data_IF_796781039268
#
_entry.id   IF_796781039268
#
_cell.length_a   1.000
_cell.length_b   1.000
_cell.length_c   1.000
_cell.angle_alpha   90.00
_cell.angle_beta   90.00
_cell.angle_gamma   90.00
#
_symmetry.space_group_name_H-M   'P 1'
#
loop_
_entity.id
_entity.type
_entity.pdbx_description
1 polymer ?
#
# COMPACT_ATOMS: atom_id res chain seq x y z
N UNK A 1 26.94 2.35 74.77
CA UNK A 1 27.38 2.28 73.63
C UNK A 1 26.91 1.34 72.78
N UNK A 2 25.35 1.47 72.03
CA UNK A 2 24.84 0.14 71.40
C UNK A 2 25.81 -0.36 69.96
N UNK A 3 25.69 -1.62 69.79
CA UNK A 3 26.41 -1.98 68.16
C UNK A 3 25.66 -1.65 67.20
N UNK A 4 26.92 -0.99 66.31
CA UNK A 4 26.62 -1.10 64.64
C UNK A 4 26.11 -2.49 63.95
N UNK A 5 24.71 -2.82 62.84
CA UNK A 5 24.10 -3.31 62.28
C UNK A 5 25.21 -3.48 61.46
N UNK A 6 25.94 -5.21 61.46
CA UNK A 6 26.19 -5.49 60.15
C UNK A 6 25.49 -5.58 58.98
N UNK A 7 26.45 -5.24 58.09
CA UNK A 7 26.31 -4.66 56.71
C UNK A 7 25.37 -6.15 56.23
N UNK A 8 24.29 -6.24 55.39
CA UNK A 8 23.45 -7.22 54.59
C UNK A 8 24.25 -7.44 53.50
N UNK A 9 24.41 -8.53 53.48
CA UNK A 9 24.90 -9.60 52.06
C UNK A 9 23.79 -9.06 50.96
N UNK A 10 24.19 -8.57 49.71
CA UNK A 10 23.46 -8.27 48.63
C UNK A 10 23.14 -9.40 47.90
N UNK A 11 21.67 -9.27 48.07
CA UNK A 11 20.84 -10.34 47.62
C UNK A 11 21.04 -10.15 46.08
N UNK A 12 21.26 -11.72 45.69
CA UNK A 12 21.82 -11.95 44.28
C UNK A 12 20.46 -11.91 43.68
N UNK A 13 20.22 -10.80 43.09
CA UNK A 13 19.11 -10.71 41.90
C UNK A 13 19.35 -12.04 40.83
N UNK A 14 18.17 -12.86 41.10
CA UNK A 14 18.12 -13.89 40.65
C UNK A 14 17.82 -13.19 39.22
N UNK A 15 18.29 -13.34 38.29
CA UNK A 15 17.80 -13.07 36.59
C UNK A 15 17.29 -13.42 36.48
N UNK A 16 15.77 -13.23 36.02
CA UNK A 16 14.41 -14.17 35.52
C UNK A 16 15.05 -14.15 33.92
N UNK A 17 15.00 -14.79 33.61
CA UNK A 17 15.10 -14.67 31.91
C UNK A 17 13.88 -14.52 31.76
N UNK A 18 13.27 -14.20 30.57
CA UNK A 18 11.72 -14.64 29.82
C UNK A 18 12.23 -15.91 29.00
N UNK A 19 10.80 -16.55 28.87
CA UNK A 19 11.05 -17.43 27.80
C UNK A 19 11.72 -17.60 26.30
N UNK A 20 11.14 -15.98 25.88
CA UNK A 20 11.66 -15.76 24.71
C UNK A 20 13.14 -15.38 24.52
N UNK A 21 13.59 -14.42 25.82
CA UNK A 21 15.19 -14.63 25.99
C UNK A 21 16.10 -15.65 26.18
N UNK A 22 15.21 -16.94 26.62
CA UNK A 22 16.22 -18.30 26.99
C UNK A 22 16.15 -19.00 25.15
N UNK A 23 15.04 -18.56 24.38
CA UNK A 23 15.07 -19.52 23.38
C UNK A 23 15.90 -18.41 22.34
N UNK A 24 15.62 -17.29 22.37
CA UNK A 24 17.07 -16.46 21.59
C UNK A 24 18.26 -16.95 22.21
N UNK A 25 18.89 -17.17 23.01
CA UNK A 25 19.84 -17.59 23.33
C UNK A 25 20.51 -18.96 23.12
N UNK A 26 19.91 -20.06 23.47
CA UNK A 26 19.77 -21.48 23.01
C UNK A 26 20.01 -21.44 21.48
N UNK A 27 19.27 -20.36 20.55
CA UNK A 27 19.29 -20.25 19.36
C UNK A 27 20.86 -19.78 18.92
N UNK A 28 21.04 -18.98 19.71
CA UNK A 28 22.45 -18.30 19.38
C UNK A 28 23.64 -19.33 19.80
N UNK A 29 23.28 -20.44 20.76
CA UNK A 29 24.60 -20.77 21.36
C UNK A 29 24.39 -22.55 20.31
N UNK A 30 23.54 -22.32 19.97
CA UNK A 30 23.77 -23.53 18.43
C UNK A 30 24.19 -22.67 17.21
N UNK A 31 24.35 -21.85 17.22
CA UNK A 31 24.61 -20.89 16.18
C UNK A 31 23.72 -21.24 14.89
N UNK A 32 22.26 -21.02 15.38
CA UNK A 32 21.30 -21.11 14.61
C UNK A 32 21.07 -19.70 13.38
N UNK A 33 21.71 -18.55 14.25
CA UNK A 33 21.86 -17.12 13.57
C UNK A 33 23.25 -17.43 12.34
N UNK A 34 24.11 -18.24 12.52
CA UNK A 34 25.73 -18.27 12.03
C UNK A 34 25.29 -18.49 10.36
N UNK A 35 24.24 -19.28 10.28
CA UNK A 35 24.37 -19.46 8.19
C UNK A 35 23.00 -18.67 7.98
N UNK A 36 22.61 -17.58 8.30
CA UNK A 36 21.42 -17.03 7.73
C UNK A 36 21.19 -16.97 6.39
N UNK A 37 20.44 -16.96 5.49
CA UNK A 37 20.47 -16.36 4.09
C UNK A 37 20.82 -15.40 4.02
N UNK A 38 21.78 -14.75 3.71
CA UNK A 38 22.38 -13.20 3.36
C UNK A 38 23.05 -12.87 4.19
N UNK A 39 23.70 -13.88 5.51
CA UNK A 39 24.53 -13.23 6.17
C UNK A 39 25.33 -12.62 5.78
N UNK A 40 26.25 -11.66 5.96
CA UNK A 40 26.96 -10.45 5.80
C UNK A 40 26.81 -9.72 4.54
N UNK A 41 25.94 -10.45 3.59
CA UNK A 41 25.50 -9.34 2.12
C UNK A 41 24.53 -8.59 2.34
N UNK A 42 25.00 -7.38 1.54
CA UNK A 42 23.87 -6.34 1.46
C UNK A 42 22.25 -6.94 0.98
N UNK A 43 21.60 -6.34 1.67
CA UNK A 43 20.19 -6.40 1.17
C UNK A 43 20.15 -6.45 -0.09
N UNK A 44 19.08 -7.70 -0.56
CA UNK A 44 18.68 -7.40 -1.74
C UNK A 44 17.74 -5.99 -2.56
N UNK A 45 18.29 -5.67 -3.43
CA UNK A 45 18.01 -4.37 -4.05
C UNK A 45 16.45 -4.85 -4.90
N UNK A 46 15.27 -4.67 -3.77
CA UNK A 46 14.04 -4.46 -4.22
C UNK A 46 14.48 -3.79 -5.19
N UNK A 47 13.09 -4.36 -6.32
CA UNK A 47 13.06 -3.71 -7.97
C UNK A 47 12.80 -2.39 -8.06
N UNK A 48 11.97 -1.72 -6.34
CA UNK A 48 11.50 -0.56 -6.62
C UNK A 48 12.88 0.62 -5.95
N UNK A 49 13.17 1.40 -6.69
CA UNK A 49 14.59 1.96 -6.62
C UNK A 49 14.41 3.00 -5.11
N UNK A 50 15.92 2.69 -5.21
CA UNK A 50 16.43 3.56 -3.71
C UNK A 50 15.56 4.74 -3.51
N UNK A 51 15.26 5.40 -2.37
CA UNK A 51 14.54 6.61 -2.35
C UNK A 51 14.07 6.49 -0.74
N UNK A 52 13.14 7.61 -0.32
CA UNK A 52 12.46 7.78 0.69
C UNK A 52 11.10 6.87 1.85
N UNK A 53 10.75 6.43 -0.01
CA UNK A 53 10.32 5.06 0.69
C UNK A 53 9.77 3.70 0.25
N UNK A 54 11.26 3.11 -0.35
CA UNK A 54 11.89 1.85 -0.31
C UNK A 54 12.01 1.19 1.07
N UNK A 55 11.83 1.18 2.41
CA UNK A 55 12.28 0.82 3.28
C UNK A 55 9.87 0.73 3.63
N UNK A 56 9.43 1.16 3.68
CA UNK A 56 7.98 1.08 3.67
C UNK A 56 7.37 0.45 2.59
N UNK A 57 7.81 0.45 1.56
CA UNK A 57 7.60 -0.52 0.56
C UNK A 57 8.27 -2.14 0.95
N UNK A 58 8.98 -2.07 1.54
CA UNK A 58 10.03 -3.69 1.89
C UNK A 58 9.13 -3.96 2.48
N UNK A 59 8.69 -3.18 3.88
CA UNK A 59 7.99 -3.62 5.11
C UNK A 59 6.82 -3.78 4.68
N UNK A 60 5.65 -3.46 4.32
CA UNK A 60 4.12 -3.79 3.17
C UNK A 60 4.56 -5.09 2.53
N UNK A 61 5.64 -4.93 1.89
CA UNK A 61 5.80 -6.72 0.97
C UNK A 61 6.35 -7.74 1.64
N UNK A 62 6.84 -7.27 3.01
CA UNK A 62 7.48 -8.43 4.07
C UNK A 62 5.89 -9.09 4.30
N UNK A 63 4.72 -8.12 5.44
CA UNK A 63 3.64 -8.47 5.54
C UNK A 63 2.14 -8.70 4.68
N UNK A 64 2.58 -8.92 3.05
CA UNK A 64 1.74 -8.95 1.77
C UNK A 64 0.49 -8.36 1.74
N UNK A 65 1.37 -6.92 2.35
CA UNK A 65 0.51 -5.69 2.23
C UNK A 65 0.92 -5.03 1.02
N UNK A 66 0.35 -3.65 0.27
CA UNK A 66 1.23 -3.02 -0.27
C UNK A 66 0.73 -1.17 -0.03
N UNK A 67 1.15 -0.48 -0.53
CA UNK A 67 1.02 1.33 -0.65
C UNK A 67 -0.65 1.43 -0.41
N UNK A 68 -0.88 2.61 0.21
CA UNK A 68 -2.33 2.83 -0.41
C UNK A 68 -2.61 3.39 -1.73
N UNK A 69 -1.71 4.17 -2.13
CA UNK A 69 -1.60 5.00 -3.32
C UNK A 69 -1.43 3.82 -4.55
N UNK A 70 -0.58 2.84 -3.95
CA UNK A 70 -0.26 1.19 -5.10
C UNK A 70 -1.95 0.84 -5.27
N UNK A 71 -2.77 0.48 -3.91
CA UNK A 71 -3.77 0.16 -4.11
C UNK A 71 -4.51 0.66 -4.83
N UNK A 72 -4.99 1.77 -4.47
CA UNK A 72 -5.82 3.11 -5.40
C UNK A 72 -5.78 3.28 -6.65
N UNK A 73 -4.22 2.62 -6.74
CA UNK A 73 -3.55 3.52 -8.01
C UNK A 73 -4.37 1.82 -9.15
N UNK A 74 -4.24 0.77 -8.82
CA UNK A 74 -5.15 -0.68 -9.21
C UNK A 74 -6.50 -0.51 -9.40
N UNK A 75 -7.58 0.52 -8.57
CA UNK A 75 -8.51 0.53 -8.68
C UNK A 75 -9.11 1.42 -9.39
N UNK A 76 -8.16 2.43 -9.44
CA UNK A 76 -8.88 3.64 -10.78
C UNK A 76 -9.00 3.06 -12.11
N UNK A 77 -7.36 2.16 -12.70
CA UNK A 77 -7.34 1.41 -13.53
C UNK A 77 -8.70 0.61 -13.83
N UNK A 78 -9.25 -0.33 -12.96
CA UNK A 78 -10.33 -1.27 -13.22
C UNK A 78 -11.31 -0.24 -13.43
N UNK A 79 -11.40 1.10 -12.89
CA UNK A 79 -12.97 2.31 -12.37
C UNK A 79 -12.36 2.29 -14.35
N UNK A 80 -11.30 2.83 -14.71
CA UNK A 80 -11.54 3.61 -16.27
C UNK A 80 -11.83 2.21 -17.08
N UNK A 81 -11.01 1.11 -16.97
CA UNK A 81 -11.68 -0.05 -18.06
C UNK A 81 -12.82 -0.15 -17.92
N UNK A 82 -13.79 -0.02 -16.92
CA UNK A 82 -15.20 0.00 -17.16
C UNK A 82 -15.92 0.80 -17.62
N UNK A 83 -15.48 2.12 -17.32
CA UNK A 83 -15.61 3.22 -17.89
C UNK A 83 -15.64 3.07 -19.98
N UNK A 84 -14.68 2.82 -19.98
CA UNK A 84 -14.02 2.73 -21.56
C UNK A 84 -15.07 1.87 -21.98
N UNK A 85 -15.22 0.44 -21.08
CA UNK A 85 -16.11 -0.87 -21.97
C UNK A 85 -17.58 0.02 -21.92
N UNK A 86 -18.32 0.68 -20.93
CA UNK A 86 -19.26 1.22 -21.44
C UNK A 86 -19.51 1.95 -22.69
N UNK A 87 -18.54 2.80 -22.75
CA UNK A 87 -18.70 3.97 -23.63
C UNK A 87 -18.85 3.49 -24.87
N UNK A 88 -17.60 2.55 -25.46
CA UNK A 88 -17.70 1.60 -26.25
C UNK A 88 -18.43 0.84 -26.59
N UNK A 89 -19.44 0.17 -25.89
CA UNK A 89 -20.60 -0.50 -25.78
C UNK A 89 -22.00 0.64 -26.20
N UNK A 90 -21.75 1.64 -25.70
CA UNK A 90 -23.19 2.92 -25.97
C UNK A 90 -23.54 2.68 -27.53
N UNK A 91 -22.19 2.44 -28.48
CA UNK A 91 -22.73 2.59 -30.04
C UNK A 91 -23.29 1.67 -30.56
N UNK A 92 -23.37 0.60 -30.11
CA UNK A 92 -24.42 -0.92 -30.41
C UNK A 92 -25.37 -0.53 -29.61
N UNK A 93 -25.75 0.62 -28.67
CA UNK A 93 -27.11 0.52 -28.10
C UNK A 93 -28.50 1.22 -28.82
N UNK A 94 -29.37 0.86 -28.75
CA UNK A 94 -30.51 1.48 -29.13
C UNK A 94 -29.99 2.83 -28.52
N UNK A 95 -31.08 3.86 -29.05
CA UNK A 95 -30.83 5.35 -28.55
C UNK A 95 -31.79 5.34 -27.16
N UNK A 96 -32.58 4.96 -26.56
CA UNK A 96 -33.19 4.66 -25.50
C UNK A 96 -32.69 4.13 -24.38
N UNK A 97 -31.64 3.25 -24.46
CA UNK A 97 -30.34 2.38 -23.49
C UNK A 97 -29.19 3.54 -23.52
N UNK A 98 -29.65 4.24 -24.59
CA UNK A 98 -27.87 4.66 -24.42
C UNK A 98 -28.19 6.64 -23.24
N UNK A 99 -29.12 6.46 -23.49
CA UNK A 99 -29.90 7.45 -22.23
C UNK A 99 -29.50 7.03 -20.63
N UNK A 100 -30.00 5.79 -20.86
CA UNK A 100 -29.58 5.31 -19.06
C UNK A 100 -27.94 4.73 -18.92
N UNK A 101 -27.50 4.57 -20.26
CA UNK A 101 -26.30 4.17 -19.96
C UNK A 101 -25.44 5.33 -20.21
N UNK A 102 -25.53 6.70 -20.60
CA UNK A 102 -24.91 7.81 -20.60
C UNK A 102 -25.03 8.03 -18.92
N UNK A 103 -26.09 8.10 -18.01
CA UNK A 103 -26.55 8.48 -16.86
C UNK A 103 -25.49 7.77 -15.94
N UNK A 104 -25.37 6.11 -16.24
CA UNK A 104 -24.78 5.44 -15.50
C UNK A 104 -23.45 5.76 -15.66
N UNK A 105 -22.76 6.08 -16.95
CA UNK A 105 -21.73 6.29 -16.86
C UNK A 105 -20.80 7.79 -16.43
N UNK A 106 -21.73 8.88 -16.47
CA UNK A 106 -21.20 9.65 -15.42
C UNK A 106 -21.56 9.67 -14.24
N UNK A 107 -21.97 8.62 -13.66
CA UNK A 107 -22.34 8.55 -12.17
C UNK A 107 -20.74 7.95 -12.07
N UNK A 108 -20.41 6.89 -12.87
CA UNK A 108 -19.11 6.38 -12.60
C UNK A 108 -17.70 7.10 -12.93
N UNK A 109 -18.03 7.87 -13.94
CA UNK A 109 -16.73 9.07 -14.13
C UNK A 109 -16.80 10.03 -12.62
N UNK A 110 -17.78 10.11 -12.12
CA UNK A 110 -17.77 11.12 -10.93
C UNK A 110 -16.94 10.34 -9.74
N UNK A 111 -17.56 9.03 -9.54
CA UNK A 111 -17.10 8.42 -8.29
C UNK A 111 -15.52 7.69 -8.95
N UNK A 112 -15.05 7.66 -10.38
CA UNK A 112 -13.63 8.24 -10.38
C UNK A 112 -13.26 9.39 -10.14
N UNK A 113 -13.61 10.58 -10.65
CA UNK A 113 -12.80 12.02 -10.13
C UNK A 113 -12.69 11.69 -8.44
N UNK A 114 -13.24 11.31 -8.23
CA UNK A 114 -13.33 11.06 -6.16
C UNK A 114 -12.00 10.36 -6.56
N UNK A 115 -11.98 9.33 -7.01
CA UNK A 115 -10.51 8.19 -6.17
C UNK A 115 -9.29 9.11 -6.98
N UNK A 116 -9.33 9.50 -8.10
CA UNK A 116 -8.35 10.42 -8.81
C UNK A 116 -7.96 11.50 -7.58
N UNK A 117 -8.88 12.17 -7.32
CA UNK A 117 -8.37 13.23 -6.26
C UNK A 117 -7.71 12.79 -5.00
N UNK A 118 -8.67 12.14 -4.59
CA UNK A 118 -7.86 10.74 -3.46
C UNK A 118 -6.10 10.22 -3.70
N UNK A 119 -6.30 9.89 -5.03
CA UNK A 119 -4.88 9.62 -5.38
C UNK A 119 -3.77 10.64 -5.78
N UNK A 120 -4.35 11.44 -6.03
CA UNK A 120 -3.65 12.71 -5.72
C UNK A 120 -2.62 13.42 -4.64
N UNK A 121 -3.60 12.80 -3.40
CA UNK A 121 -3.13 13.17 -2.16
C UNK A 121 -2.12 12.25 -1.64
N UNK A 122 -2.05 10.66 -1.94
CA UNK A 122 -1.25 9.89 -1.65
C UNK A 122 -0.33 9.18 -2.04
N UNK A 123 0.04 9.81 -3.30
CA UNK A 123 1.40 9.95 -4.52
C UNK A 123 2.23 10.48 -3.86
N UNK A 124 3.63 9.85 -3.64
CA UNK A 124 4.73 10.23 -3.17
C UNK A 124 5.34 11.56 -3.78
N UNK A 125 5.15 11.46 -5.34
CA UNK A 125 5.51 12.29 -6.09
C UNK A 125 4.51 12.87 -7.22
N UNK A 126 5.01 14.16 -7.90
CA UNK A 126 3.73 14.66 -9.00
C UNK A 126 4.14 13.93 -10.16
N UNK A 127 4.68 13.33 -10.53
CA UNK A 127 5.03 12.38 -11.44
C UNK A 127 4.27 11.22 -11.64
N UNK A 128 3.63 10.95 -10.49
CA UNK A 128 2.90 9.63 -10.86
C UNK A 128 1.14 9.87 -10.49
N UNK A 129 0.78 11.60 -11.02
CA UNK A 129 -0.11 12.04 -10.93
C UNK A 129 -1.05 11.76 -12.24
N UNK A 130 -2.45 10.97 -11.84
CA UNK A 130 -3.71 10.49 -12.97
C UNK A 130 -4.03 11.30 -13.56
N UNK A 131 -4.01 12.79 -13.24
CA UNK A 131 -5.05 13.71 -13.29
C UNK A 131 -6.41 13.65 -12.97
N UNK A 132 -7.71 14.42 -13.70
CA UNK A 132 -8.77 14.61 -13.59
C UNK A 132 -9.87 14.54 -14.08
N UNK A 133 -11.49 14.10 -14.02
CA UNK A 133 -11.76 13.67 -14.56
C UNK A 133 -13.41 14.32 -14.39
N UNK A 134 -13.56 15.48 -14.51
CA UNK A 134 -14.76 16.72 -14.19
C UNK A 134 -15.57 16.19 -15.10
N UNK A 135 -17.06 16.56 -14.57
CA UNK A 135 -18.40 16.26 -14.81
C UNK A 135 -18.27 16.53 -16.38
N UNK A 136 -17.36 17.50 -17.04
CA UNK A 136 -18.03 18.19 -18.35
C UNK A 136 -16.81 17.55 -19.41
N UNK A 137 -15.09 16.91 -18.64
CA UNK A 137 -14.59 16.22 -19.11
C UNK A 137 -15.55 14.74 -19.50
N UNK A 138 -16.34 14.21 -18.62
CA UNK A 138 -16.81 12.88 -18.35
C UNK A 138 -17.50 12.62 -20.13
N UNK A 139 -18.65 14.05 -19.60
CA UNK A 139 -19.30 14.45 -20.77
C UNK A 139 -19.24 14.36 -22.19
N UNK A 140 -17.83 15.48 -22.52
CA UNK A 140 -17.40 15.29 -23.60
C UNK A 140 -16.92 13.99 -24.05
N UNK A 141 -16.00 13.31 -23.10
CA UNK A 141 -15.68 11.31 -23.77
C UNK A 141 -16.92 11.05 -24.34
N UNK A 142 -17.99 10.96 -23.41
CA UNK A 142 -19.23 10.12 -23.75
C UNK A 142 -19.68 10.58 -24.76
N UNK A 143 -19.95 11.59 -25.42
CA UNK A 143 -20.37 12.52 -26.74
C UNK A 143 -19.03 12.06 -27.89
N UNK A 144 -18.00 11.89 -27.44
CA UNK A 144 -16.67 11.60 -28.59
C UNK A 144 -16.76 10.03 -29.13
N UNK A 145 -17.31 9.00 -27.61
CA UNK A 145 -17.24 7.93 -27.95
C UNK A 145 -18.54 7.27 -28.86
N UNK A 146 -19.65 8.60 -28.99
CA UNK A 146 -20.65 8.19 -29.79
C UNK A 146 -20.75 9.08 -31.06
N UNK A 147 -19.71 9.79 -31.17
CA UNK A 147 -19.39 10.93 -32.40
C UNK A 147 -18.34 10.09 -33.84
N UNK A 148 -17.22 9.73 -33.38
CA UNK A 148 -16.33 9.08 -33.93
C UNK A 148 -16.95 7.36 -33.94
#
# INVERSE_FOLDING_TARGET
MPDRPTPSQPRKLHQWESAVDKQIREAQERGDFDALPGRGKPLPRDSWGGGEWALAYHVLKQAGETLPWIALGREIEVAEERLRKLAESARSMPPADRVRARERYLREAAALDKMLLEYSFLIPSRRLEKGRLPPHIAARQWDSALGA
#
